data_IF_741815546552
#
_entry.id   IF_741815546552
#
_cell.length_a   1.000
_cell.length_b   1.000
_cell.length_c   1.000
_cell.angle_alpha   90.00
_cell.angle_beta   90.00
_cell.angle_gamma   90.00
#
_symmetry.space_group_name_H-M   'P 1'
#
loop_
_entity.id
_entity.type
_entity.pdbx_description
1 polymer ?
#
# COMPACT_ATOMS: atom_id res chain seq x y z
N UNK A 1 13.59 -2.00 18.76
CA UNK A 1 13.04 -3.18 17.86
C UNK A 1 11.50 -2.83 16.79
N UNK A 2 11.61 -2.91 15.53
CA UNK A 2 10.07 -2.49 14.75
C UNK A 2 9.56 -3.92 14.94
N UNK A 3 8.19 -3.47 14.41
CA UNK A 3 7.13 -4.60 14.40
C UNK A 3 6.60 -3.64 13.20
N UNK A 4 5.68 -4.78 12.57
CA UNK A 4 4.64 -4.84 11.97
C UNK A 4 3.36 -5.82 11.64
N UNK A 5 2.49 -5.43 12.16
CA UNK A 5 1.42 -6.00 12.37
C UNK A 5 0.45 -6.08 10.99
N UNK A 6 0.31 -7.11 10.81
CA UNK A 6 -0.11 -7.33 9.43
C UNK A 6 -0.25 -8.86 8.60
N UNK A 7 -0.86 -8.85 7.62
CA UNK A 7 -1.46 -9.81 7.40
C UNK A 7 -1.41 -10.34 5.62
N UNK A 8 -0.85 -11.76 5.10
CA UNK A 8 -0.35 -11.57 4.20
C UNK A 8 -1.26 -11.39 3.03
N UNK A 9 -2.83 -11.41 2.99
CA UNK A 9 -3.74 -11.02 2.08
C UNK A 9 -3.71 -9.32 1.63
N UNK A 10 -3.47 -9.11 2.78
CA UNK A 10 -3.56 -7.27 2.59
C UNK A 10 -2.68 -6.82 1.66
N UNK A 11 -3.10 -6.11 0.11
CA UNK A 11 -2.10 -5.41 -0.36
C UNK A 11 -1.02 -3.82 0.41
N UNK A 12 -2.12 -3.56 1.41
CA UNK A 12 -1.37 -2.55 1.72
C UNK A 12 -0.84 -2.92 3.16
N UNK A 13 -0.60 -3.96 3.87
CA UNK A 13 0.51 -4.64 4.84
C UNK A 13 1.20 -4.83 3.96
N UNK A 14 1.60 -5.87 2.23
CA UNK A 14 2.15 -6.03 1.49
C UNK A 14 3.25 -4.94 1.06
N UNK A 15 2.24 -4.12 0.78
CA UNK A 15 3.89 -2.42 0.36
C UNK A 15 4.35 -2.59 1.78
N UNK A 16 3.99 -2.02 2.48
CA UNK A 16 4.71 -1.83 3.64
C UNK A 16 5.76 -2.64 3.94
N UNK A 17 5.35 -3.80 3.65
CA UNK A 17 6.49 -5.30 4.37
C UNK A 17 7.93 -5.00 3.12
N UNK A 18 6.85 -4.87 1.63
CA UNK A 18 7.78 -4.89 0.77
C UNK A 18 8.95 -3.53 0.75
N UNK A 19 8.37 -2.53 1.58
CA UNK A 19 9.15 -1.20 1.90
C UNK A 19 10.34 -1.22 3.01
N UNK A 20 9.46 -2.10 3.84
CA UNK A 20 10.57 -2.35 5.27
C UNK A 20 11.87 -3.55 5.00
N UNK A 21 11.39 -4.32 3.67
CA UNK A 21 12.29 -5.24 3.66
C UNK A 21 13.17 -4.61 2.32
N UNK A 22 12.80 -3.81 1.46
CA UNK A 22 14.05 -3.28 0.56
C UNK A 22 14.79 -2.14 1.13
N UNK A 23 14.28 -1.17 2.28
CA UNK A 23 14.91 -0.39 2.64
C UNK A 23 15.78 -1.25 4.37
N UNK A 24 16.02 -2.68 4.07
CA UNK A 24 16.87 -3.46 4.82
C UNK A 24 16.37 -2.87 6.53
N UNK A 25 15.10 -2.18 6.88
CA UNK A 25 14.63 -2.36 8.21
C UNK A 25 14.22 -3.53 8.78
N UNK A 26 15.04 -4.24 9.61
CA UNK A 26 14.68 -4.93 9.96
C UNK A 26 13.56 -5.27 11.47
N UNK A 27 12.38 -6.06 11.12
CA UNK A 27 11.29 -5.99 12.12
C UNK A 27 10.70 -7.08 12.18
N UNK A 28 10.08 -7.05 13.26
CA UNK A 28 8.89 -8.54 13.72
C UNK A 28 7.95 -8.61 12.74
N UNK A 29 7.10 -9.53 12.50
CA UNK A 29 6.31 -9.39 11.51
C UNK A 29 4.96 -10.25 12.31
N UNK A 30 4.02 -9.55 12.58
CA UNK A 30 3.09 -9.79 13.68
C UNK A 30 1.91 -10.22 13.32
N UNK A 31 1.82 -11.50 13.05
CA UNK A 31 0.21 -11.86 11.66
C UNK A 31 -1.24 -11.78 12.43
N UNK A 32 -1.72 -10.87 11.72
CA UNK A 32 -2.85 -9.95 12.18
C UNK A 32 -3.78 -9.70 11.72
N UNK A 33 -5.44 -10.99 12.15
CA UNK A 33 -6.45 -10.77 11.21
C UNK A 33 -6.93 -9.51 11.07
N UNK A 34 -7.21 -8.66 9.95
CA UNK A 34 -7.98 -7.40 9.96
C UNK A 34 -9.50 -7.79 10.62
N UNK A 35 -10.28 -8.92 10.09
CA UNK A 35 -11.75 -8.59 10.96
C UNK A 35 -11.62 -9.83 12.10
N UNK A 36 -10.50 -10.02 12.47
CA UNK A 36 -11.11 -10.63 14.42
C UNK A 36 -9.95 -9.96 15.14
N UNK A 37 -8.24 -10.34 15.07
CA UNK A 37 -7.51 -9.57 16.13
C UNK A 37 -7.47 -7.78 15.48
N UNK A 38 -7.50 -7.75 14.57
CA UNK A 38 -7.81 -5.92 14.10
C UNK A 38 -8.79 -5.51 15.07
N UNK A 39 -10.08 -5.96 15.35
CA UNK A 39 -11.00 -5.78 16.40
C UNK A 39 -10.85 -5.86 17.94
N UNK A 40 -9.66 -6.26 18.31
CA UNK A 40 -9.85 -6.68 20.24
C UNK A 40 -9.34 -4.93 20.46
N UNK A 41 -9.79 -4.92 22.10
CA UNK A 41 -9.38 -3.96 22.35
C UNK A 41 -7.93 -3.18 22.31
N UNK A 42 -7.39 -4.37 22.53
CA UNK A 42 -6.07 -4.58 22.54
C UNK A 42 -5.57 -3.71 21.31
N UNK A 43 -5.65 -4.49 20.46
CA UNK A 43 -5.13 -3.79 18.94
C UNK A 43 -5.49 -2.22 18.58
N UNK A 44 -7.17 -2.19 19.09
CA UNK A 44 -7.33 -1.05 18.80
C UNK A 44 -6.55 0.52 19.40
N UNK A 45 -6.37 0.14 20.54
CA UNK A 45 -5.18 0.92 21.50
C UNK A 45 -3.89 0.93 20.01
N UNK A 46 -3.95 0.79 19.78
CA UNK A 46 -2.59 0.61 18.21
C UNK A 46 -3.02 1.53 17.03
N UNK A 47 -4.38 0.93 16.66
CA UNK A 47 -4.39 1.74 15.45
C UNK A 47 -6.72 1.45 15.28
N UNK A 48 -7.15 2.87 15.88
CA UNK A 48 -8.26 2.82 16.19
C UNK A 48 -9.31 2.23 14.74
N UNK A 49 -8.56 2.20 13.94
CA UNK A 49 -9.77 2.01 12.86
C UNK A 49 -9.59 0.25 12.49
N UNK A 50 -8.53 -0.24 13.26
CA UNK A 50 -8.70 -2.04 13.16
C UNK A 50 -8.30 -2.35 11.96
N UNK A 51 -7.65 -2.34 11.54
CA UNK A 51 -6.75 -2.78 10.22
C UNK A 51 -5.21 -2.94 10.05
N UNK A 52 -5.16 -3.03 8.65
CA UNK A 52 -3.21 -3.26 9.14
C UNK A 52 -3.53 -2.85 7.52
N UNK A 53 -1.95 -2.01 7.75
CA UNK A 53 -0.40 -2.96 8.49
C UNK A 53 -0.53 -1.77 9.34
N UNK A 54 -0.13 -2.02 10.51
CA UNK A 54 0.16 -1.19 11.72
C UNK A 54 1.85 -1.10 12.26
N UNK A 55 2.47 -0.47 12.22
CA UNK A 55 3.71 0.09 12.63
C UNK A 55 3.94 -0.23 13.49
N UNK A 56 5.15 -0.41 14.65
CA UNK A 56 5.27 -0.12 16.03
C UNK A 56 6.86 0.26 16.63
N UNK A 57 7.16 0.99 16.64
CA UNK A 57 8.82 1.34 16.90
C UNK A 57 8.83 1.68 17.81
N UNK A 58 9.42 1.01 19.32
CA UNK A 58 9.72 1.58 20.64
C UNK A 58 7.95 1.91 21.14
N UNK A 59 7.83 3.34 21.59
CA UNK A 59 6.51 3.70 22.20
C UNK A 59 6.10 4.42 20.61
N UNK A 60 6.19 4.51 19.49
CA UNK A 60 5.87 5.04 18.44
C UNK A 60 5.08 4.41 17.47
N UNK A 61 3.94 4.55 17.38
CA UNK A 61 2.94 3.85 16.60
C UNK A 61 2.43 4.63 15.15
N UNK A 62 2.34 4.10 14.14
CA UNK A 62 2.56 4.47 12.89
C UNK A 62 0.64 3.40 11.84
N UNK A 63 -0.14 4.01 11.30
CA UNK A 63 -0.65 3.46 10.51
C UNK A 63 -0.78 4.12 9.64
N UNK A 64 -1.69 3.68 8.20
CA UNK A 64 -1.47 4.16 6.88
C UNK A 64 -0.05 3.40 6.05
N UNK A 65 -0.29 2.60 5.23
CA UNK A 65 0.66 1.86 4.17
C UNK A 65 1.53 2.26 3.80
N UNK A 66 1.23 3.58 3.16
CA UNK A 66 2.41 4.62 2.43
C UNK A 66 2.87 5.56 3.45
N UNK A 67 2.29 5.87 4.95
CA UNK A 67 3.19 6.47 5.61
C UNK A 67 3.67 6.18 6.30
N UNK A 68 3.65 4.42 6.45
CA UNK A 68 5.09 2.88 7.20
C UNK A 68 5.91 3.46 6.20
N UNK A 69 5.45 2.77 4.61
CA UNK A 69 7.13 2.87 3.89
C UNK A 69 7.58 4.02 3.41
N UNK A 70 6.95 5.60 3.93
CA UNK A 70 7.86 6.79 4.17
C UNK A 70 8.61 6.88 5.26
N UNK A 71 8.23 6.10 6.82
CA UNK A 71 9.04 6.43 7.46
C UNK A 71 10.00 5.21 7.66
N UNK A 72 9.71 4.09 7.02
CA UNK A 72 10.69 3.48 6.74
C UNK A 72 11.99 3.63 5.61
N UNK A 73 11.76 4.53 4.78
CA UNK A 73 12.32 5.22 4.05
C UNK A 73 13.61 6.13 4.61
N UNK A 74 12.64 6.69 5.56
CA UNK A 74 13.68 7.60 6.75
C UNK A 74 14.68 7.25 7.77
N UNK A 75 13.82 6.59 7.65
CA UNK A 75 14.62 5.94 8.74
C UNK A 75 15.67 4.82 8.90
N UNK A 76 15.71 4.04 7.78
CA UNK A 76 16.56 3.82 6.56
C UNK A 76 18.16 4.40 6.41
N UNK A 77 19.34 4.16 6.09
CA UNK A 77 20.49 5.01 5.31
C UNK A 77 20.19 5.04 4.23
N UNK A 78 19.54 4.55 3.49
CA UNK A 78 19.01 4.81 2.02
C UNK A 78 18.56 6.20 1.76
N UNK A 79 19.24 7.00 1.36
CA UNK A 79 19.27 8.59 0.81
C UNK A 79 18.67 8.48 -0.44
N UNK A 80 18.94 7.37 -1.40
CA UNK A 80 18.54 7.18 -2.89
C UNK A 80 17.10 6.86 -2.99
N UNK A 81 16.65 6.09 -1.98
CA UNK A 81 15.54 5.88 -2.44
C UNK A 81 14.36 6.62 -2.24
N UNK A 82 14.35 7.14 -1.47
CA UNK A 82 13.30 8.30 -0.60
C UNK A 82 14.24 9.62 -0.53
N UNK A 83 14.88 10.25 -0.83
CA UNK A 83 15.61 11.45 -0.89
C UNK A 83 15.09 12.55 -0.25
N UNK A 84 14.79 12.72 1.14
CA UNK A 84 13.62 13.41 1.95
C UNK A 84 14.72 14.93 2.17
N UNK A 85 16.18 15.05 2.00
CA UNK A 85 16.60 16.18 1.69
C UNK A 85 16.44 17.24 0.64
N UNK A 86 16.45 16.24 -0.34
CA UNK A 86 16.43 16.80 -1.46
C UNK A 86 14.80 17.16 -2.36
N UNK A 87 13.91 18.60 -2.00
CA UNK A 87 12.95 18.69 -1.97
C UNK A 87 11.92 18.42 -3.10
N UNK A 88 12.95 19.11 -4.18
CA UNK A 88 12.73 18.95 -5.07
C UNK A 88 12.39 17.32 -5.80
N UNK A 89 13.35 16.03 -6.03
CA UNK A 89 13.27 14.85 -5.93
C UNK A 89 11.95 14.44 -5.03
N UNK A 90 12.05 14.73 -4.12
CA UNK A 90 10.86 14.17 -2.70
C UNK A 90 9.69 14.42 -3.57
N UNK A 91 9.45 15.92 -3.55
CA UNK A 91 8.05 16.45 -4.58
C UNK A 91 7.77 15.83 -5.48
N UNK A 92 8.31 15.34 -6.30
CA UNK A 92 8.29 14.45 -7.57
C UNK A 92 7.91 13.35 -6.93
N UNK A 93 8.16 12.71 -6.17
CA UNK A 93 7.18 11.06 -5.61
C UNK A 93 6.37 10.94 -4.83
N UNK A 94 6.45 12.24 -3.98
CA UNK A 94 4.96 12.22 -3.50
C UNK A 94 3.93 12.64 -4.52
N UNK A 95 4.05 13.48 -5.36
CA UNK A 95 3.11 13.59 -6.38
C UNK A 95 2.69 11.77 -7.20
N UNK A 96 3.89 11.46 -7.61
CA UNK A 96 3.09 9.85 -7.84
C UNK A 96 2.72 9.02 -6.97
N UNK A 97 3.22 9.27 -5.50
CA UNK A 97 2.80 8.39 -4.49
C UNK A 97 1.07 8.53 -4.50
N UNK A 98 1.13 10.30 -4.71
CA UNK A 98 -0.73 10.99 -4.69
C UNK A 98 -1.19 10.13 -5.56
N UNK A 99 -0.94 10.18 -6.97
CA UNK A 99 -1.37 9.47 -8.38
C UNK A 99 -1.84 8.01 -7.83
N UNK A 100 -0.61 7.51 -7.60
CA UNK A 100 -0.82 6.09 -7.04
C UNK A 100 -2.18 5.62 -6.47
N UNK A 101 -2.36 6.89 -5.55
CA UNK A 101 -3.42 7.01 -4.67
C UNK A 101 -4.55 6.86 -5.51
N UNK A 102 -4.73 8.12 -5.83
CA UNK A 102 -5.72 9.28 -5.84
C UNK A 102 -6.43 8.84 -7.46
N UNK A 103 -5.90 7.81 -8.57
CA UNK A 103 -6.39 7.03 -9.25
C UNK A 103 -5.75 5.78 -9.66
N UNK A 104 -4.74 5.56 -9.43
CA UNK A 104 -4.19 4.01 -10.31
C UNK A 104 -4.93 3.09 -9.54
N UNK A 105 -4.79 3.53 -7.66
CA UNK A 105 -5.28 2.29 -7.06
C UNK A 105 -6.79 2.80 -7.22
N UNK A 106 -7.42 3.64 -7.89
CA UNK A 106 -8.85 3.51 -7.47
C UNK A 106 -9.53 3.15 -8.38
N UNK A 107 -8.76 2.96 -9.82
CA UNK A 107 -9.02 2.06 -11.16
C UNK A 107 -9.08 0.62 -10.54
N UNK A 108 -7.95 0.00 -9.94
CA UNK A 108 -7.30 -0.97 -9.55
C UNK A 108 -8.80 -1.86 -8.42
N UNK A 109 -9.24 -1.37 -7.71
CA UNK A 109 -9.98 -1.79 -6.74
C UNK A 109 -11.14 -2.35 -6.54
N UNK A 110 -12.14 -1.55 -7.36
CA UNK A 110 -13.13 -2.59 -8.02
C UNK A 110 -13.16 -3.79 -8.76
N UNK A 111 -12.11 -4.01 -10.00
CA UNK A 111 -11.68 -5.17 -10.44
C UNK A 111 -10.83 -6.24 -9.33
N UNK A 112 -10.31 -5.37 -8.32
CA UNK A 112 -9.47 -6.63 -7.41
C UNK A 112 -10.86 -7.14 -6.19
N UNK A 113 -11.88 -6.31 -6.00
CA UNK A 113 -13.06 -6.53 -5.44
C UNK A 113 -14.10 -7.36 -5.72
N UNK A 114 -14.46 -7.05 -7.39
CA UNK A 114 -15.55 -8.17 -7.51
C UNK A 114 -14.74 -9.42 -8.40
N UNK A 115 -13.99 -8.90 -8.95
CA UNK A 115 -13.29 -10.31 -9.35
C UNK A 115 -12.25 -11.04 -8.51
N UNK A 116 -11.35 -10.71 -8.11
CA UNK A 116 -10.60 -11.58 -7.04
C UNK A 116 -11.35 -11.33 -5.34
N UNK A 117 -11.52 -10.78 -4.32
CA UNK A 117 -11.88 -10.73 -3.31
C UNK A 117 -13.23 -11.24 -3.05
N UNK A 118 -13.95 -10.52 -3.51
CA UNK A 118 -15.47 -10.93 -3.34
C UNK A 118 -15.70 -12.64 -3.91
N UNK A 119 -15.40 -13.46 -5.23
CA UNK A 119 -15.64 -14.50 -5.42
C UNK A 119 -14.35 -15.56 -4.53
N UNK A 120 -13.01 -14.95 -4.69
CA UNK A 120 -12.71 -15.97 -4.10
C UNK A 120 -12.13 -16.30 -2.84
N UNK A 121 -12.74 -15.22 -2.12
CA UNK A 121 -12.52 -15.55 -0.85
C UNK A 121 -13.63 -15.19 0.29
N UNK A 122 -14.86 -14.67 -0.57
CA UNK A 122 -16.10 -14.22 0.08
C UNK A 122 -16.80 -15.26 -0.73
N UNK A 123 -16.83 -16.43 -1.63
CA UNK A 123 -17.65 -17.16 -2.52
C UNK A 123 -19.24 -16.32 -2.68
N UNK A 124 -18.54 -14.88 -3.41
CA UNK A 124 -19.71 -13.99 -4.04
C UNK A 124 -19.92 -14.42 -5.76
N UNK A 125 -20.87 -14.06 -5.82
CA UNK A 125 -20.81 -14.60 -7.54
C UNK A 125 -19.84 -13.57 -8.13
N UNK A 126 -19.00 -14.32 -9.29
CA UNK A 126 -18.59 -14.12 -9.96
C UNK A 126 -18.91 -12.76 -11.04
N UNK A 127 -18.28 -12.13 -11.50
CA UNK A 127 -19.32 -10.70 -12.17
C UNK A 127 -19.10 -11.58 -13.54
N UNK A 128 -19.91 -10.51 -14.82
CA UNK A 128 -20.00 -10.87 -15.90
C UNK A 128 -19.12 -10.89 -16.37
N UNK A 129 -18.25 -11.37 -17.64
CA UNK A 129 -17.20 -11.18 -18.69
C UNK A 129 -17.79 -10.13 -19.27
N UNK A 130 -19.00 -9.08 -19.37
CA UNK A 130 -19.21 -7.72 -19.83
C UNK A 130 -18.16 -6.77 -18.90
N UNK A 131 -18.83 -6.99 -17.45
CA UNK A 131 -18.61 -5.95 -16.25
C UNK A 131 -17.08 -6.52 -15.92
N UNK A 132 -16.25 -7.41 -16.36
CA UNK A 132 -14.94 -7.53 -15.85
C UNK A 132 -13.85 -6.90 -16.71
N UNK A 133 -14.51 -7.24 -18.64
CA UNK A 133 -14.15 -6.20 -19.39
C UNK A 133 -14.10 -4.66 -19.42
N UNK A 134 -15.25 -4.17 -18.71
CA UNK A 134 -15.18 -2.72 -18.34
C UNK A 134 -14.72 -2.10 -17.00
N UNK A 135 -14.51 -3.44 -15.65
CA UNK A 135 -13.92 -2.92 -14.99
C UNK A 135 -11.85 -3.49 -15.53
N UNK A 136 -11.46 -4.02 -16.30
CA UNK A 136 -10.30 -4.55 -16.89
C UNK A 136 -9.75 -2.88 -17.58
N UNK A 137 -10.58 -2.10 -18.43
CA UNK A 137 -10.41 -0.91 -19.48
C UNK A 137 -10.23 -0.30 -18.35
N UNK A 138 -10.94 0.18 -17.54
CA UNK A 138 -10.66 1.17 -15.89
C UNK A 138 -9.37 1.20 -16.01
N UNK A 139 -8.57 -0.57 -15.30
CA UNK A 139 -7.35 -0.45 -15.11
C UNK A 139 -6.34 -0.26 -16.45
N UNK A 140 -6.50 -0.43 -17.40
CA UNK A 140 -6.16 -0.24 -18.54
C UNK A 140 -5.51 1.57 -18.71
N UNK A 141 -6.75 2.27 -18.81
CA UNK A 141 -6.75 3.52 -18.75
C UNK A 141 -5.71 3.79 -17.91
N UNK A 142 -5.74 3.63 -16.79
CA UNK A 142 -4.98 4.04 -15.79
C UNK A 142 -3.61 3.84 -15.45
N UNK A 143 -3.37 2.48 -16.30
CA UNK A 143 -1.58 2.05 -16.50
C UNK A 143 -1.50 2.84 -18.05
N UNK A 144 -1.88 3.18 -18.73
CA UNK A 144 -1.82 4.00 -19.76
C UNK A 144 -1.23 5.53 -19.55
N UNK A 145 -1.60 6.12 -18.39
CA UNK A 145 -1.30 7.10 -17.74
C UNK A 145 -0.69 7.40 -16.95
N UNK A 146 -0.27 6.68 -16.69
CA UNK A 146 1.21 6.47 -15.64
C UNK A 146 2.33 6.17 -16.76
N UNK A 147 2.32 5.19 -17.67
CA UNK A 147 2.95 5.02 -18.68
C UNK A 147 3.31 6.70 -19.67
N UNK A 148 2.29 7.16 -20.21
CA UNK A 148 2.56 8.09 -20.42
C UNK A 148 3.26 9.72 -19.43
N UNK A 149 2.86 9.52 -18.39
CA UNK A 149 3.28 10.18 -17.20
C UNK A 149 5.21 10.12 -17.34
N UNK A 150 5.46 8.62 -17.21
CA UNK A 150 6.90 8.34 -16.70
C UNK A 150 7.48 8.54 -18.43
N UNK A 151 7.01 8.68 -19.63
CA UNK A 151 7.55 9.30 -20.74
C UNK A 151 7.65 10.76 -20.89
N UNK A 152 6.52 11.39 -20.11
CA UNK A 152 7.43 12.81 -19.85
C UNK A 152 7.86 13.56 -19.13
N UNK A 153 8.37 12.43 -17.78
CA UNK A 153 8.87 13.14 -16.73
C UNK A 153 10.60 12.81 -17.42
N UNK A 154 11.06 12.01 -18.68
CA UNK A 154 12.52 11.87 -19.27
C UNK A 154 13.09 10.45 -18.60
N UNK A 155 12.40 9.42 -18.20
CA UNK A 155 12.83 8.56 -17.62
C UNK A 155 11.84 8.36 -15.59
N UNK A 156 12.39 6.85 -15.37
CA UNK A 156 12.37 7.13 -14.41
C UNK A 156 13.00 8.23 -13.17
N UNK A 157 12.42 8.81 -12.58
CA UNK A 157 12.63 10.22 -11.42
C UNK A 157 14.07 9.74 -10.88
#
# INVERSE_FOLDING_TARGET
>A
TVKLYAFPVSPFANLAEAVLKHVGVEHEYVKTHPFTDGKTEEYLKLNPYGKVPTLVHGDFVLYESIAIARYAARISGDKEFYPHEDFQKCGKIDSLIDYEVGTFRKACMPYAMEVFFGPVMKGAPAPTEERKEELQAGVDKAFALIVELLKRSGGPY
#
